data_IF_871848326298
#
_entry.id   IF_871848326298
#
_cell.length_a   1.000
_cell.length_b   1.000
_cell.length_c   1.000
_cell.angle_alpha   90.00
_cell.angle_beta   90.00
_cell.angle_gamma   90.00
#
_symmetry.space_group_name_H-M   'P 1'
#
loop_
_entity.id
_entity.type
_entity.pdbx_description
1 polymer ?
#
# COMPACT_ATOMS: atom_id res chain seq x y z
N UNK A 1 -32.93 -43.86 -2.63
CA UNK A 1 -33.11 -43.51 -1.22
C UNK A 1 -32.59 -44.97 -0.50
N UNK A 2 -31.14 -44.67 -0.36
CA UNK A 2 -29.94 -45.10 0.47
C UNK A 2 -29.57 -44.17 1.27
N UNK A 3 -29.80 -43.84 2.36
CA UNK A 3 -28.38 -42.73 3.55
C UNK A 3 -28.41 -43.97 4.52
N UNK A 4 -26.98 -44.02 4.62
CA UNK A 4 -26.47 -44.72 6.06
C UNK A 4 -26.60 -44.35 6.58
N UNK A 5 -27.26 -44.70 7.98
CA UNK A 5 -27.28 -43.88 9.46
C UNK A 5 -26.43 -45.19 9.71
N UNK A 6 -24.89 -44.23 10.03
CA UNK A 6 -24.05 -44.24 10.99
C UNK A 6 -24.41 -43.69 11.95
N UNK A 7 -25.00 -43.58 13.33
CA UNK A 7 -25.19 -42.98 13.97
C UNK A 7 -23.97 -43.56 15.42
N UNK A 8 -22.97 -43.15 15.54
CA UNK A 8 -22.17 -43.37 16.41
C UNK A 8 -22.67 -43.38 17.32
N UNK A 9 -23.43 -44.85 18.19
CA UNK A 9 -23.90 -45.06 19.54
C UNK A 9 -22.19 -44.92 20.41
N UNK A 10 -22.58 -43.45 20.99
CA UNK A 10 -21.64 -42.97 22.21
C UNK A 10 -22.18 -43.91 23.45
N UNK A 11 -22.28 -44.75 23.72
CA UNK A 11 -22.25 -45.32 24.80
C UNK A 11 -22.24 -44.25 26.02
N UNK A 12 -23.31 -43.79 26.58
CA UNK A 12 -23.65 -43.13 27.56
C UNK A 12 -23.44 -43.87 29.08
N UNK A 13 -21.79 -44.21 29.33
CA UNK A 13 -21.93 -44.59 30.70
C UNK A 13 -22.30 -43.75 31.81
N UNK A 14 -23.27 -44.23 32.37
CA UNK A 14 -24.31 -43.39 33.17
C UNK A 14 -23.19 -42.96 34.27
N UNK A 15 -23.12 -41.28 33.57
CA UNK A 15 -22.62 -40.32 35.28
C UNK A 15 -24.04 -40.36 36.42
N UNK A 16 -23.63 -41.13 37.61
CA UNK A 16 -24.37 -40.58 38.45
C UNK A 16 -23.79 -39.21 38.75
N UNK A 17 -24.89 -38.38 38.80
CA UNK A 17 -24.60 -37.04 39.24
C UNK A 17 -25.49 -36.65 40.81
N UNK A 18 -24.41 -36.83 41.90
CA UNK A 18 -24.98 -37.20 43.20
C UNK A 18 -25.13 -35.58 43.78
N UNK A 19 -25.39 -34.18 43.17
CA UNK A 19 -25.98 -33.30 43.40
C UNK A 19 -26.35 -32.57 42.09
N UNK A 20 -27.17 -31.53 42.72
CA UNK A 20 -27.74 -30.05 41.78
C UNK A 20 -26.66 -29.38 41.13
N UNK A 21 -25.75 -29.55 41.72
CA UNK A 21 -24.62 -28.42 41.12
C UNK A 21 -24.05 -29.00 40.23
N UNK A 22 -23.82 -30.17 40.05
CA UNK A 22 -23.10 -31.62 39.12
C UNK A 22 -23.99 -31.34 37.72
N UNK A 23 -25.26 -31.48 38.16
CA UNK A 23 -26.08 -31.02 37.35
C UNK A 23 -25.70 -30.31 35.97
N UNK A 24 -25.75 -29.07 36.69
CA UNK A 24 -26.02 -27.61 36.24
C UNK A 24 -24.62 -27.21 35.51
N UNK A 25 -23.65 -27.85 36.34
CA UNK A 25 -22.08 -28.04 35.66
C UNK A 25 -21.72 -28.78 34.67
N UNK A 26 -22.97 -30.15 34.54
CA UNK A 26 -23.26 -30.86 33.25
C UNK A 26 -23.56 -30.41 32.19
N UNK A 27 -24.72 -29.52 32.39
CA UNK A 27 -25.80 -28.71 31.44
C UNK A 27 -24.68 -27.75 30.75
N UNK A 28 -24.23 -26.91 31.59
CA UNK A 28 -23.39 -25.75 30.92
C UNK A 28 -22.07 -26.14 29.94
N UNK A 29 -21.70 -27.16 30.14
CA UNK A 29 -20.66 -27.77 29.80
C UNK A 29 -21.01 -28.44 28.15
N UNK A 30 -22.18 -29.09 28.37
CA UNK A 30 -22.92 -29.18 27.34
C UNK A 30 -23.87 -28.45 26.23
N UNK A 31 -24.30 -28.09 27.02
CA UNK A 31 -24.58 -26.46 25.92
C UNK A 31 -23.71 -25.68 25.46
N UNK A 32 -22.70 -25.66 25.78
CA UNK A 32 -21.06 -24.90 25.69
C UNK A 32 -20.30 -26.13 24.16
N UNK A 33 -20.86 -27.01 24.02
CA UNK A 33 -19.80 -28.16 23.24
C UNK A 33 -20.86 -27.93 21.81
N UNK A 34 -22.26 -28.00 22.09
CA UNK A 34 -23.43 -27.92 21.44
C UNK A 34 -23.04 -26.63 20.62
N UNK A 35 -23.36 -25.44 21.27
CA UNK A 35 -23.02 -24.17 20.83
C UNK A 35 -21.67 -24.12 19.92
N UNK A 36 -20.31 -24.83 20.34
CA UNK A 36 -19.74 -25.01 19.40
C UNK A 36 -19.29 -25.49 18.63
N UNK A 37 -20.16 -26.50 18.40
CA UNK A 37 -20.01 -27.44 16.73
C UNK A 37 -21.28 -26.88 16.03
N UNK A 38 -22.16 -26.20 16.53
CA UNK A 38 -23.20 -25.14 15.99
C UNK A 38 -22.66 -24.12 14.79
N UNK A 39 -22.06 -23.48 15.99
CA UNK A 39 -21.51 -22.18 15.04
C UNK A 39 -20.06 -22.63 14.59
N UNK A 40 -19.33 -23.62 14.87
CA UNK A 40 -18.44 -23.74 13.72
C UNK A 40 -18.85 -24.57 12.40
N UNK A 41 -20.20 -24.98 12.16
CA UNK A 41 -21.04 -25.14 11.15
C UNK A 41 -21.44 -23.94 10.70
N UNK A 42 -22.49 -23.03 11.22
CA UNK A 42 -22.81 -22.07 10.81
C UNK A 42 -21.67 -20.81 10.34
N UNK A 43 -20.32 -21.27 10.40
CA UNK A 43 -19.68 -20.22 10.19
C UNK A 43 -18.96 -20.80 8.68
N UNK A 44 -18.61 -22.40 8.95
CA UNK A 44 -18.35 -22.30 7.70
C UNK A 44 -19.03 -22.29 6.32
N UNK A 45 -20.78 -22.53 6.69
CA UNK A 45 -21.24 -22.29 5.89
C UNK A 45 -21.46 -20.70 5.22
N UNK A 46 -21.65 -20.05 6.19
CA UNK A 46 -21.55 -18.22 5.55
C UNK A 46 -19.59 -18.00 5.00
N UNK A 47 -19.18 -18.61 5.53
CA UNK A 47 -17.72 -18.39 4.54
C UNK A 47 -17.84 -19.16 3.11
N UNK A 48 -18.44 -20.15 2.96
CA UNK A 48 -18.43 -20.77 1.66
C UNK A 48 -19.63 -19.86 0.76
N UNK A 49 -20.03 -19.31 1.51
CA UNK A 49 -21.86 -18.62 0.96
C UNK A 49 -21.19 -16.85 0.77
N UNK A 50 -20.42 -16.68 0.83
CA UNK A 50 -20.10 -14.96 -0.04
C UNK A 50 -20.23 -14.61 -1.22
N UNK A 51 -21.15 -13.39 -1.09
CA UNK A 51 -21.50 -13.11 -2.27
C UNK A 51 -19.66 -12.85 -3.11
N UNK A 52 -19.67 -13.84 -4.32
CA UNK A 52 -18.65 -13.38 -5.05
C UNK A 52 -18.80 -12.13 -6.08
N UNK A 53 -18.13 -11.39 -6.42
CA UNK A 53 -18.65 -10.12 -7.05
C UNK A 53 -17.89 -10.69 -8.56
N UNK A 54 -18.29 -10.63 -9.58
CA UNK A 54 -17.60 -10.79 -10.72
C UNK A 54 -16.63 -9.20 -10.85
N UNK A 55 -15.20 -9.43 -11.21
CA UNK A 55 -14.17 -8.36 -11.31
C UNK A 55 -13.63 -8.43 -12.93
N UNK A 56 -14.05 -9.09 -13.08
CA UNK A 56 -13.10 -10.04 -14.93
C UNK A 56 -13.11 -8.25 -15.53
N UNK A 57 -14.33 -8.27 -15.67
CA UNK A 57 -14.93 -6.70 -16.64
C UNK A 57 -14.30 -5.75 -16.58
N UNK A 58 -14.08 -5.90 -15.12
CA UNK A 58 -13.89 -4.43 -14.78
C UNK A 58 -12.23 -4.29 -14.40
N UNK A 59 -11.39 -5.36 -14.31
CA UNK A 59 -10.11 -5.79 -14.50
C UNK A 59 -9.40 -4.93 -16.10
N UNK A 60 -10.28 -5.62 -17.09
CA UNK A 60 -10.11 -5.64 -18.49
C UNK A 60 -10.25 -4.24 -18.88
N UNK A 61 -11.02 -3.50 -18.46
CA UNK A 61 -11.69 -2.24 -18.84
C UNK A 61 -10.81 -1.17 -18.30
N UNK A 62 -9.78 -1.71 -16.85
CA UNK A 62 -8.82 -0.57 -16.10
C UNK A 62 -7.44 -1.25 -17.06
N UNK A 63 -7.25 -2.14 -17.51
CA UNK A 63 -5.97 -2.39 -18.03
C UNK A 63 -5.19 -3.39 -17.27
N UNK A 64 -5.95 -3.76 -16.26
CA UNK A 64 -5.09 -4.93 -15.24
C UNK A 64 -5.27 -6.18 -15.66
N UNK A 65 -3.71 -6.37 -15.94
CA UNK A 65 -3.87 -8.09 -17.29
C UNK A 65 -3.90 -8.82 -16.04
N UNK A 66 -4.37 -10.41 -15.84
CA UNK A 66 -4.59 -11.75 -15.19
C UNK A 66 -3.10 -12.04 -15.46
N UNK A 67 -2.87 -13.50 -14.78
CA UNK A 67 -1.78 -13.77 -15.19
C UNK A 67 -1.41 -14.87 -16.39
N UNK A 68 -2.25 -14.90 -16.71
CA UNK A 68 -2.64 -15.45 -18.13
C UNK A 68 -2.45 -14.33 -19.48
N UNK A 69 -2.22 -13.49 -18.96
CA UNK A 69 -2.09 -11.86 -20.04
C UNK A 69 -0.69 -11.47 -19.88
N UNK A 70 0.15 -11.87 -19.23
CA UNK A 70 1.58 -11.02 -18.73
C UNK A 70 2.27 -11.34 -19.79
N UNK A 71 2.12 -11.79 -21.08
CA UNK A 71 2.90 -11.72 -22.42
C UNK A 71 2.08 -10.32 -22.85
N UNK A 72 0.90 -10.11 -23.07
CA UNK A 72 0.57 -9.02 -23.45
C UNK A 72 0.89 -7.49 -22.62
N UNK A 73 1.23 -7.57 -21.32
CA UNK A 73 1.49 -6.78 -20.32
C UNK A 73 3.11 -6.40 -21.17
N UNK A 74 3.87 -7.41 -21.00
CA UNK A 74 5.72 -7.87 -21.81
C UNK A 74 5.59 -6.85 -23.11
N UNK A 75 4.44 -7.35 -23.77
CA UNK A 75 4.10 -6.46 -25.52
C UNK A 75 4.09 -4.95 -25.50
N UNK A 76 3.42 -4.43 -24.03
CA UNK A 76 2.74 -3.89 -23.87
C UNK A 76 4.14 -2.40 -23.52
N UNK A 77 4.99 -2.71 -22.53
CA UNK A 77 5.97 -2.38 -22.20
C UNK A 77 7.22 -2.31 -23.16
N UNK A 78 7.16 -3.45 -23.89
CA UNK A 78 8.11 -3.11 -24.98
C UNK A 78 7.87 -1.59 -26.15
N UNK A 79 6.57 -1.49 -26.58
CA UNK A 79 5.97 -0.14 -26.61
C UNK A 79 6.21 0.92 -26.01
N UNK A 80 6.55 1.41 -25.16
CA UNK A 80 6.91 2.07 -24.47
C UNK A 80 8.27 2.51 -24.42
N UNK A 81 8.63 3.88 -23.68
CA UNK A 81 10.14 4.47 -23.61
C UNK A 81 11.21 3.88 -23.46
N UNK A 82 12.20 3.78 -24.06
CA UNK A 82 13.56 2.57 -23.19
C UNK A 82 14.02 2.49 -21.51
N UNK A 83 13.45 1.76 -21.14
CA UNK A 83 13.90 1.38 -20.18
C UNK A 83 12.46 1.36 -18.86
N UNK A 84 11.43 1.67 -19.70
CA UNK A 84 10.18 0.99 -18.63
C UNK A 84 9.98 0.33 -18.53
N UNK A 85 9.43 -0.24 -17.29
CA UNK A 85 9.05 -1.32 -16.68
C UNK A 85 7.73 -1.40 -16.14
N UNK A 86 7.36 -2.88 -15.81
CA UNK A 86 6.02 -3.12 -14.83
C UNK A 86 6.45 -3.92 -14.05
N UNK A 87 5.95 -3.91 -13.00
CA UNK A 87 5.60 -4.62 -11.73
C UNK A 87 4.40 -5.58 -11.54
N UNK A 88 4.42 -6.33 -11.37
CA UNK A 88 3.00 -7.32 -11.32
C UNK A 88 2.98 -8.68 -10.11
N UNK A 89 2.40 -8.35 -9.80
CA UNK A 89 1.89 -9.65 -8.67
C UNK A 89 0.67 -9.87 -7.98
N UNK A 90 0.52 -11.01 -8.21
CA UNK A 90 -0.86 -11.64 -7.17
C UNK A 90 -0.50 -11.59 -5.37
N UNK A 91 -1.54 -11.07 -4.78
CA UNK A 91 -1.53 -10.87 -3.30
C UNK A 91 -2.65 -11.22 -2.34
N UNK A 92 -2.77 -12.11 -1.32
CA UNK A 92 -3.50 -12.59 -0.35
C UNK A 92 -3.70 -11.72 0.73
N UNK A 93 -4.59 -11.15 1.19
CA UNK A 93 -4.74 -10.49 2.28
C UNK A 93 -4.97 -11.21 3.77
N UNK A 94 -3.72 -11.13 4.77
CA UNK A 94 -3.72 -11.78 5.97
C UNK A 94 -5.06 -11.23 7.11
N UNK A 95 -4.78 -10.34 6.84
CA UNK A 95 -5.29 -9.53 7.61
C UNK A 95 -6.68 -8.54 6.91
N UNK A 96 -7.83 -8.00 7.27
CA UNK A 96 -9.01 -7.60 6.54
C UNK A 96 -8.71 -6.19 6.01
N UNK A 97 -8.56 -5.65 4.69
CA UNK A 97 -8.93 -4.31 4.32
C UNK A 97 -9.95 -3.05 4.52
N UNK A 98 -9.98 -2.44 4.49
CA UNK A 98 -10.70 -1.16 4.47
C UNK A 98 -9.89 0.24 4.06
N UNK A 99 -10.96 0.58 2.88
CA UNK A 99 -10.51 2.32 2.85
C UNK A 99 -12.34 2.37 3.03
N UNK A 100 -12.16 3.81 3.62
CA UNK A 100 -13.85 4.26 3.72
C UNK A 100 -14.14 4.83 1.95
N UNK A 101 -15.31 4.84 1.86
CA UNK A 101 -15.95 5.07 0.96
C UNK A 101 -16.86 6.65 1.43
N UNK A 102 -16.77 7.50 0.52
CA UNK A 102 -17.68 9.02 0.37
C UNK A 102 -19.20 8.87 0.00
N UNK A 103 -19.43 7.50 0.25
CA UNK A 103 -21.07 7.31 0.13
C UNK A 103 -22.06 7.82 1.54
N UNK A 104 -22.34 8.97 1.79
CA UNK A 104 -22.73 9.43 2.82
C UNK A 104 -24.08 8.63 3.10
N UNK A 105 -24.78 8.18 2.11
CA UNK A 105 -26.09 7.57 2.29
C UNK A 105 -26.11 6.07 2.42
N UNK A 106 -24.99 5.61 2.45
CA UNK A 106 -24.46 3.81 2.97
C UNK A 106 -25.35 3.10 3.86
N UNK A 107 -26.03 2.07 3.69
CA UNK A 107 -26.91 1.31 4.99
C UNK A 107 -25.88 1.30 6.40
N UNK A 108 -24.26 0.89 5.71
CA UNK A 108 -23.98 0.74 6.67
C UNK A 108 -22.72 1.74 6.92
N UNK A 109 -22.61 2.38 8.99
CA UNK A 109 -21.76 3.28 9.18
C UNK A 109 -20.34 3.33 8.37
N UNK A 110 -19.76 1.76 8.05
CA UNK A 110 -18.60 2.37 7.53
C UNK A 110 -18.51 1.73 6.16
N UNK A 111 -18.87 2.14 5.25
CA UNK A 111 -18.59 1.18 3.49
C UNK A 111 -17.42 1.60 3.34
N UNK A 112 -16.95 0.15 2.83
CA UNK A 112 -15.43 0.52 1.92
C UNK A 112 -15.89 0.82 1.06
N UNK A 113 -14.89 1.57 0.76
CA UNK A 113 -14.63 2.31 -1.00
C UNK A 113 -14.80 1.02 -1.80
N UNK A 114 -15.88 1.25 -2.71
CA UNK A 114 -16.14 0.72 -4.17
C UNK A 114 -15.75 1.61 -5.32
N UNK A 115 -15.53 0.62 -6.14
CA UNK A 115 -16.01 1.27 -7.89
C UNK A 115 -16.85 1.76 -8.15
N UNK A 116 -17.88 2.91 -8.75
CA UNK A 116 -18.92 3.61 -8.83
C UNK A 116 -19.83 2.66 -9.63
N UNK A 117 -19.23 1.66 -10.64
CA UNK A 117 -20.39 1.38 -10.90
C UNK A 117 -20.71 -0.22 -11.12
N UNK A 118 -19.51 -0.95 -10.68
CA UNK A 118 -19.69 -2.36 -10.29
C UNK A 118 -19.72 -2.63 -8.97
N UNK A 119 -19.45 -1.41 -8.15
CA UNK A 119 -19.75 -1.31 -6.79
C UNK A 119 -19.00 -2.68 -6.11
N UNK A 120 -17.47 -2.74 -6.76
CA UNK A 120 -16.54 -4.06 -6.21
C UNK A 120 -15.43 -3.16 -5.53
N UNK A 121 -15.57 -4.05 -3.98
CA UNK A 121 -14.67 -3.31 -3.08
C UNK A 121 -13.02 -3.05 -4.03
N UNK A 122 -12.24 -1.63 -3.45
CA UNK A 122 -11.22 -1.63 -4.50
C UNK A 122 -10.27 -1.37 -3.56
N UNK A 123 -8.51 -1.30 -3.75
CA UNK A 123 -7.78 -0.43 -3.89
C UNK A 123 -7.66 0.63 -4.64
N UNK A 124 -7.64 2.13 -4.41
CA UNK A 124 -7.21 2.88 -5.59
C UNK A 124 -6.19 3.14 -5.77
N UNK A 125 -5.41 3.47 -7.37
CA UNK A 125 -4.27 3.91 -7.31
C UNK A 125 -3.69 4.89 -6.59
N UNK A 126 -4.76 6.11 -6.24
CA UNK A 126 -4.10 6.56 -5.44
C UNK A 126 -3.57 6.40 -4.12
N UNK A 127 -4.07 5.47 -3.64
CA UNK A 127 -4.19 4.64 -1.74
C UNK A 127 -2.73 3.65 -2.39
N UNK A 128 -3.18 3.08 -3.27
CA UNK A 128 -1.83 2.08 -3.72
C UNK A 128 -0.39 3.00 -3.80
N UNK A 129 -0.25 4.33 -4.47
CA UNK A 129 1.09 5.38 -4.67
C UNK A 129 1.05 5.85 -3.04
N UNK A 130 0.39 6.13 -2.40
CA UNK A 130 0.47 6.90 -0.82
C UNK A 130 1.20 6.07 -0.14
N UNK A 131 0.39 4.38 0.19
CA UNK A 131 0.74 3.37 0.92
C UNK A 131 2.44 2.95 0.38
N UNK A 132 2.73 2.99 -0.79
CA UNK A 132 4.22 2.65 -1.31
C UNK A 132 4.81 3.90 -1.31
N UNK A 133 4.33 4.80 -1.42
CA UNK A 133 5.74 6.27 -0.66
C UNK A 133 5.71 6.18 0.70
N UNK A 134 4.76 6.15 1.38
CA UNK A 134 4.99 5.35 3.18
C UNK A 134 6.05 4.85 3.39
N UNK A 135 6.00 3.58 2.64
CA UNK A 135 6.75 2.27 2.77
C UNK A 135 7.98 2.64 2.06
N UNK A 136 8.36 3.48 0.85
CA UNK A 136 9.66 3.66 0.30
C UNK A 136 10.73 4.55 1.45
N UNK A 137 10.06 5.66 1.70
CA UNK A 137 10.34 6.91 2.86
C UNK A 137 11.11 6.17 4.00
N UNK A 138 11.07 4.32 4.50
CA UNK A 138 11.17 3.97 5.51
C UNK A 138 13.20 3.50 4.71
N UNK A 139 12.91 3.09 3.80
CA UNK A 139 14.53 2.85 3.15
C UNK A 139 15.27 4.17 3.17
N UNK A 140 15.50 5.06 3.58
CA UNK A 140 15.83 6.18 3.30
C UNK A 140 15.92 6.79 5.01
N UNK A 141 15.14 6.90 5.43
CA UNK A 141 14.55 7.80 6.69
C UNK A 141 15.10 8.02 8.08
N UNK A 142 15.77 6.74 8.37
CA UNK A 142 17.43 6.77 9.56
C UNK A 142 18.30 7.48 9.20
N UNK A 143 18.85 7.60 8.17
CA UNK A 143 19.94 8.34 7.63
C UNK A 143 19.84 9.20 6.03
N UNK A 144 19.48 10.10 6.13
CA UNK A 144 19.56 11.01 4.94
C UNK A 144 20.78 11.02 4.17
N UNK A 145 21.90 11.62 4.51
CA UNK A 145 23.21 12.31 4.20
C UNK A 145 23.56 10.90 3.50
N UNK A 146 23.66 9.60 3.99
CA UNK A 146 24.03 8.43 2.93
C UNK A 146 22.92 7.60 2.63
N UNK A 147 21.71 8.76 1.83
CA UNK A 147 20.60 7.98 1.08
C UNK A 147 20.07 9.01 0.23
N UNK A 148 20.78 9.91 -0.10
CA UNK A 148 20.13 11.15 -1.84
C UNK A 148 20.38 10.01 -2.93
N UNK A 149 20.20 9.30 -3.15
CA UNK A 149 20.29 8.80 -4.22
C UNK A 149 18.76 7.84 -4.01
N UNK A 150 18.56 7.29 -2.79
CA UNK A 150 17.28 7.19 -2.83
C UNK A 150 16.17 7.95 -2.39
N UNK A 151 15.91 9.32 -2.00
CA UNK A 151 15.56 10.70 -2.38
C UNK A 151 15.29 10.95 -3.63
N UNK A 152 16.52 11.07 -4.34
CA UNK A 152 16.06 10.90 -6.07
C UNK A 152 15.36 10.28 -6.77
N UNK A 153 15.35 8.74 -6.54
CA UNK A 153 14.93 7.97 -6.87
C UNK A 153 13.09 7.67 -6.64
N UNK A 154 12.81 8.45 -5.23
CA UNK A 154 11.75 8.62 -4.39
C UNK A 154 10.99 9.69 -5.35
N UNK A 155 11.93 10.51 -5.70
CA UNK A 155 11.16 12.07 -6.03
C UNK A 155 10.76 11.75 -7.77
N UNK A 156 11.94 10.76 -8.49
CA UNK A 156 11.51 10.47 -9.81
C UNK A 156 10.06 9.26 -9.97
N UNK A 157 10.57 8.57 -9.32
CA UNK A 157 8.91 7.74 -8.84
C UNK A 157 7.65 7.96 -8.68
N UNK A 158 7.73 8.94 -7.68
CA UNK A 158 5.94 9.28 -7.17
C UNK A 158 6.04 10.98 -7.55
N UNK A 159 6.53 11.55 -7.95
CA UNK A 159 7.00 13.34 -8.21
C UNK A 159 7.00 14.07 -7.28
N UNK A 160 7.63 15.09 -7.75
CA UNK A 160 7.86 16.50 -7.10
C UNK A 160 6.86 17.52 -7.02
N UNK A 161 5.49 17.36 -7.24
CA UNK A 161 4.53 18.36 -7.30
C UNK A 161 3.91 18.98 -6.57
N UNK A 162 4.67 19.29 -4.85
CA UNK A 162 4.45 19.46 -3.75
C UNK A 162 4.74 20.95 -3.70
N UNK A 163 3.20 21.80 -3.11
CA UNK A 163 3.51 23.43 -2.89
C UNK A 163 4.79 23.42 -2.36
N UNK A 164 5.34 22.68 -1.11
CA UNK A 164 7.11 23.25 -0.67
C UNK A 164 8.41 23.08 -2.15
N UNK A 165 8.25 21.82 -2.70
CA UNK A 165 9.08 21.95 -4.12
C UNK A 165 8.68 23.23 -4.89
N UNK A 166 7.75 23.21 -5.19
CA UNK A 166 6.84 24.80 -5.89
C UNK A 166 7.74 25.80 -5.75
N UNK A 167 7.90 26.33 -4.45
CA UNK A 167 8.35 27.23 -3.45
C UNK A 167 9.78 27.52 -3.47
N UNK A 168 10.55 26.43 -3.16
CA UNK A 168 11.68 26.18 -3.01
C UNK A 168 12.19 26.16 -5.09
N UNK A 169 11.99 25.89 -5.55
CA UNK A 169 12.37 25.43 -7.32
C UNK A 169 11.60 27.59 -7.92
N UNK A 170 11.06 27.77 -7.27
CA UNK A 170 10.30 29.46 -7.68
C UNK A 170 11.64 30.30 -7.00
N UNK A 171 12.16 30.23 -5.65
CA UNK A 171 13.17 30.84 -5.12
C UNK A 171 14.48 30.69 -5.84
N UNK A 172 14.79 29.26 -6.06
CA UNK A 172 16.24 29.34 -6.85
C UNK A 172 16.09 29.49 -7.89
N UNK A 173 14.85 30.20 -9.03
CA UNK A 173 15.08 30.38 -10.29
C UNK A 173 14.55 31.76 -10.47
N UNK A 174 14.55 32.40 -9.58
CA UNK A 174 14.52 33.83 -9.43
C UNK A 174 12.97 34.34 -9.35
N UNK A 175 12.02 33.63 -9.63
CA UNK A 175 10.60 34.11 -9.58
C UNK A 175 10.04 34.38 -8.68
N UNK A 176 10.83 34.19 -7.27
CA UNK A 176 10.39 34.56 -6.09
C UNK A 176 11.74 35.51 -5.42
N UNK A 177 11.70 36.17 -4.45
CA UNK A 177 12.66 37.02 -4.13
C UNK A 177 12.45 36.42 -2.22
N UNK A 178 11.60 35.77 -1.97
CA UNK A 178 11.04 35.67 -0.85
C UNK A 178 11.72 34.40 0.00
N UNK A 179 13.10 34.65 0.92
CA UNK A 179 13.68 33.61 1.39
C UNK A 179 12.89 33.06 2.27
N UNK A 180 12.50 33.62 3.01
CA UNK A 180 11.40 33.00 4.33
C UNK A 180 10.42 32.11 3.86
N UNK A 181 9.90 32.35 3.11
CA UNK A 181 9.22 31.43 2.48
C UNK A 181 9.92 30.09 2.29
N UNK A 182 10.76 30.26 1.29
CA UNK A 182 11.80 29.46 0.94
C UNK A 182 12.10 28.31 1.84
N UNK A 183 13.03 29.08 2.90
CA UNK A 183 13.18 28.14 4.20
C UNK A 183 12.29 27.37 4.70
N UNK A 184 10.73 27.91 5.12
CA UNK A 184 9.58 27.45 5.71
C UNK A 184 9.78 25.79 4.99
N UNK A 185 9.14 26.13 3.52
CA UNK A 185 8.67 25.78 2.70
C UNK A 185 9.63 24.06 2.45
N UNK A 186 11.08 24.77 2.44
CA UNK A 186 12.51 23.54 2.86
C UNK A 186 11.94 22.62 3.85
N UNK A 187 11.80 23.04 4.86
CA UNK A 187 11.39 22.39 6.66
C UNK A 187 10.18 21.38 6.42
N UNK A 188 9.21 22.21 5.62
CA UNK A 188 8.00 21.50 4.99
C UNK A 188 8.40 20.18 3.95
N UNK A 189 9.39 20.56 3.29
CA UNK A 189 9.16 19.26 2.27
C UNK A 189 10.23 18.28 3.30
N UNK A 190 10.66 18.59 3.74
CA UNK A 190 12.23 17.74 4.77
C UNK A 190 11.13 16.96 5.73
N UNK A 191 10.35 17.71 6.07
CA UNK A 191 9.60 17.04 7.20
C UNK A 191 8.20 15.90 6.85
N UNK A 192 7.38 16.82 5.48
CA UNK A 192 6.24 16.02 5.40
C UNK A 192 6.17 15.66 4.35
N UNK A 193 7.29 15.54 3.28
CA UNK A 193 7.16 15.04 1.96
C UNK A 193 8.52 14.05 1.71
N UNK A 194 9.41 14.10 2.44
CA UNK A 194 10.35 13.13 2.56
C UNK A 194 10.40 11.96 4.12
N UNK A 195 9.52 12.60 4.98
CA UNK A 195 9.42 11.97 6.09
C UNK A 195 10.85 11.86 6.80
N UNK A 196 11.59 12.62 6.67
CA UNK A 196 13.08 13.17 7.19
C UNK A 196 12.38 13.32 8.76
N UNK A 197 13.60 13.07 9.82
CA UNK A 197 13.71 13.84 10.86
C UNK A 197 14.26 15.19 10.59
N UNK A 198 13.49 16.16 11.59
CA UNK A 198 14.12 17.63 11.47
C UNK A 198 14.27 17.78 12.66
N UNK A 199 15.43 18.05 13.50
CA UNK A 199 16.02 18.15 15.10
C UNK A 199 16.42 19.74 14.96
N UNK A 200 16.98 20.09 16.06
CA UNK A 200 16.83 22.04 16.19
C UNK A 200 18.25 21.87 15.56
N UNK A 201 19.16 21.51 15.04
CA UNK A 201 20.73 21.79 14.68
C UNK A 201 19.76 22.04 13.37
N UNK A 202 19.42 21.53 12.24
CA UNK A 202 18.53 21.16 10.79
C UNK A 202 17.89 22.67 11.42
N UNK A 203 16.90 23.03 12.18
CA UNK A 203 16.25 24.20 11.95
C UNK A 203 17.05 25.24 12.33
N UNK A 204 18.38 25.77 13.11
CA UNK A 204 19.06 26.50 13.09
C UNK A 204 20.23 27.34 11.95
N UNK A 205 20.38 25.77 11.55
CA UNK A 205 21.33 25.84 10.23
C UNK A 205 20.56 26.47 9.10
N UNK A 206 19.45 26.08 8.70
CA UNK A 206 18.21 26.30 7.67
C UNK A 206 18.11 28.16 8.00
N UNK A 207 17.61 28.28 9.16
CA UNK A 207 17.51 29.77 9.41
C UNK A 207 18.74 30.90 9.28
N UNK A 208 19.82 30.69 9.52
CA UNK A 208 21.11 31.10 9.83
C UNK A 208 21.30 31.87 8.25
N UNK A 209 20.90 30.82 7.12
CA UNK A 209 21.36 30.85 5.86
C UNK A 209 21.12 32.49 5.51
N UNK A 210 21.22 33.47 5.03
CA UNK A 210 21.00 34.53 4.67
C UNK A 210 20.91 35.18 3.05
N UNK A 211 21.31 33.89 2.00
CA UNK A 211 20.92 33.61 0.82
C UNK A 211 20.59 32.60 -0.20
N UNK A 212 20.86 33.09 -1.44
CA UNK A 212 20.00 31.63 -2.34
C UNK A 212 21.34 30.80 -2.18
N UNK A 213 22.78 31.23 -2.19
CA UNK A 213 23.59 30.14 -2.05
C UNK A 213 23.74 29.31 -0.63
N UNK A 214 23.24 30.07 0.18
CA UNK A 214 23.66 29.09 1.45
C UNK A 214 22.15 28.45 1.36
N UNK A 215 21.28 28.06 0.76
CA UNK A 215 20.03 27.68 0.32
C UNK A 215 20.48 26.59 -0.02
N UNK A 216 21.42 26.50 -1.38
CA UNK A 216 21.66 25.30 -2.25
C UNK A 216 22.44 24.46 -1.68
N UNK A 217 23.33 25.41 -0.93
CA UNK A 217 24.32 24.46 -0.11
C UNK A 217 23.99 23.23 0.80
N UNK A 218 22.46 23.61 1.26
CA UNK A 218 21.81 22.97 2.40
C UNK A 218 21.06 21.96 1.63
N UNK A 219 20.29 22.14 0.45
CA UNK A 219 19.95 20.77 -0.65
C UNK A 219 21.25 20.20 -1.13
N UNK A 220 22.23 20.40 -1.59
CA UNK A 220 23.36 19.69 -1.82
C UNK A 220 24.05 18.95 -0.60
N UNK A 221 23.69 19.61 0.23
CA UNK A 221 24.65 18.80 1.21
C UNK A 221 23.54 17.37 2.15
N UNK A 222 22.44 18.14 1.98
CA UNK A 222 21.30 16.61 3.23
C UNK A 222 21.06 16.01 1.95
N UNK A 223 20.55 16.47 0.07
CA UNK A 223 19.50 15.80 -0.31
C UNK A 223 19.77 15.28 -1.53
N UNK A 224 20.59 15.76 -2.18
CA UNK A 224 21.49 15.46 -3.54
C UNK A 224 22.51 16.35 -3.95
N UNK A 225 23.40 15.14 -4.25
CA UNK A 225 24.80 15.85 -4.74
C UNK A 225 24.99 16.10 -6.45
N UNK A 226 23.69 16.14 -7.06
CA UNK A 226 23.27 16.37 -8.37
C UNK A 226 23.48 17.78 -8.47
N UNK A 227 22.98 18.87 -7.28
CA UNK A 227 22.40 20.41 -7.19
C UNK A 227 23.83 20.44 -7.46
N UNK A 228 23.70 21.65 -8.46
CA UNK A 228 24.42 22.96 -8.73
C UNK A 228 24.09 24.41 -8.74
N UNK A 229 24.79 25.42 -8.30
CA UNK A 229 24.69 26.71 -7.69
C UNK A 229 23.61 27.00 -8.69
N UNK A 230 23.09 27.14 -9.75
CA UNK A 230 22.85 27.86 -10.46
C UNK A 230 21.51 26.84 -10.80
N UNK A 231 21.71 25.86 -11.01
CA UNK A 231 20.47 24.94 -11.31
C UNK A 231 19.68 23.78 -10.27
N UNK A 232 18.62 23.38 -10.16
CA UNK A 232 18.11 22.29 -9.78
C UNK A 232 17.85 20.92 -10.43
N UNK A 233 18.34 19.61 -9.75
CA UNK A 233 18.33 18.38 -10.83
C UNK A 233 17.03 18.81 -10.87
N UNK A 234 16.65 17.75 -12.35
CA UNK A 234 15.00 17.70 -12.87
C UNK A 234 13.96 17.00 -11.67
N UNK A 235 14.61 16.24 -10.61
CA UNK A 235 14.40 15.46 -9.81
C UNK A 235 13.69 16.24 -8.34
N UNK A 236 14.43 17.38 -8.48
CA UNK A 236 13.66 18.74 -7.49
C UNK A 236 13.25 19.82 -7.68
N UNK A 237 12.68 19.96 -9.54
CA UNK A 237 11.82 20.52 -9.92
C UNK A 237 10.52 19.81 -10.12
N UNK A 238 9.39 20.97 -10.28
CA UNK A 238 7.87 20.75 -10.55
C UNK A 238 7.90 19.14 -11.70
N UNK A 239 7.54 18.21 -11.52
CA UNK A 239 7.01 17.26 -12.38
C UNK A 239 6.53 16.09 -11.75
N UNK A 240 6.06 15.33 -12.69
CA UNK A 240 5.12 14.06 -12.76
C UNK A 240 6.05 13.16 -12.10
N UNK A 241 5.33 12.34 -11.59
CA UNK A 241 6.27 10.58 -11.14
C UNK A 241 6.25 9.81 -12.20
N UNK A 242 7.37 9.28 -12.53
CA UNK A 242 7.40 8.10 -13.77
C UNK A 242 6.61 6.65 -13.25
N UNK A 243 6.19 6.56 -12.21
CA UNK A 243 4.68 5.66 -11.54
C UNK A 243 3.92 5.65 -11.89
N UNK A 244 2.92 4.91 -12.77
CA UNK A 244 1.65 4.51 -13.30
C UNK A 244 0.97 3.73 -12.20
N UNK A 245 0.30 3.66 -11.13
CA UNK A 245 -0.80 2.89 -9.98
C UNK A 245 -2.12 2.57 -10.76
N UNK A 246 -2.21 1.32 -10.65
CA UNK A 246 -3.58 0.41 -11.12
C UNK A 246 -4.50 0.50 -10.01
N UNK A 247 -5.74 0.32 -9.99
CA UNK A 247 -6.32 0.24 -8.60
C UNK A 247 -6.60 -1.23 -8.68
N UNK A 248 -6.55 -1.85 -7.01
CA UNK A 248 -7.10 -3.54 -7.33
C UNK A 248 -8.11 -3.29 -7.15
N UNK A 249 -9.37 -4.34 -7.19
CA UNK A 249 -10.70 -5.23 -7.18
C UNK A 249 -10.64 -6.25 -6.23
N UNK A 250 -11.76 -6.47 -5.49
CA UNK A 250 -11.40 -7.62 -4.59
C UNK A 250 -13.10 -8.10 -4.75
N UNK A 251 -12.91 -9.57 -5.21
CA UNK A 251 -14.33 -10.28 -5.30
C UNK A 251 -15.16 -10.29 -4.10
N UNK A 252 -14.63 -9.79 -3.20
CA UNK A 252 -15.26 -10.74 -1.26
C UNK A 252 -15.64 -9.52 -0.71
N UNK A 253 -16.27 -9.35 0.15
CA UNK A 253 -16.57 -8.53 0.83
C UNK A 253 -17.51 -9.32 2.34
N UNK A 254 -17.28 -8.47 3.32
CA UNK A 254 -17.55 -9.09 4.78
C UNK A 254 -17.83 -8.18 5.94
N UNK A 255 -18.46 -8.42 6.94
CA UNK A 255 -18.71 -7.18 8.32
C UNK A 255 -17.88 -7.57 9.16
N UNK A 256 -16.99 -6.81 9.76
CA UNK A 256 -16.43 -6.56 10.79
C UNK A 256 -16.94 -5.89 11.33
N UNK A 257 -16.58 -6.27 12.95
CA UNK A 257 -17.25 -5.85 13.96
C UNK A 257 -16.30 -5.30 14.89
N UNK A 258 -15.77 -4.07 15.41
CA UNK A 258 -15.16 -3.54 16.64
C UNK A 258 -15.49 -3.30 17.83
N UNK A 259 -15.56 -3.15 18.85
CA UNK A 259 -16.38 -3.06 20.17
C UNK A 259 -15.14 -2.70 20.79
N UNK A 260 -15.48 -0.81 21.14
CA UNK A 260 -14.10 -0.20 21.61
C UNK A 260 -14.97 -0.56 23.28
N UNK A 261 -13.98 -0.92 24.24
CA UNK A 261 -14.00 -1.01 25.74
C UNK A 261 -13.94 0.57 26.34
N UNK A 262 -15.20 0.15 27.53
CA UNK A 262 -14.99 1.89 28.31
C UNK A 262 -13.60 1.09 29.16
N UNK A 263 -12.66 1.78 29.18
CA UNK A 263 -11.59 1.36 30.41
C UNK A 263 -11.64 1.16 31.57
N UNK A 264 -12.85 2.06 32.28
CA UNK A 264 -13.58 1.81 33.81
C UNK A 264 -14.36 1.11 33.46
N UNK A 265 -15.25 0.81 32.96
CA UNK A 265 -16.02 0.03 33.16
C UNK A 265 -16.34 -1.58 33.30
N UNK A 266 -14.74 -1.58 32.09
CA UNK A 266 -14.60 -3.00 30.92
C UNK A 266 -15.15 -3.74 30.76
N UNK A 267 -16.42 -3.15 30.14
CA UNK A 267 -17.63 -3.31 29.60
C UNK A 267 -17.28 -3.09 27.86
N UNK A 268 -17.51 -3.98 26.92
CA UNK A 268 -17.75 -2.98 25.56
C UNK A 268 -18.89 -2.25 25.49
N UNK A 269 -18.60 -1.15 24.35
CA UNK A 269 -19.72 0.01 24.10
C UNK A 269 -20.56 -0.22 23.19
N UNK A 270 -20.55 0.59 21.91
CA UNK A 270 -21.26 0.36 20.77
C UNK A 270 -20.54 -0.48 19.79
N UNK A 271 -20.69 -1.64 19.57
CA UNK A 271 -20.26 -2.33 18.72
C UNK A 271 -20.37 -1.45 17.24
N UNK A 272 -18.82 -1.25 16.43
CA UNK A 272 -18.60 -0.14 15.00
C UNK A 272 -18.40 -1.39 14.03
N UNK A 273 -19.31 -1.02 12.97
CA UNK A 273 -19.62 -2.16 11.68
C UNK A 273 -18.73 -1.18 10.84
N UNK A 274 -17.77 -2.41 10.45
CA UNK A 274 -16.86 -2.22 9.26
C UNK A 274 -17.15 -2.89 7.69
N UNK A 275 -17.55 -2.40 6.80
CA UNK A 275 -17.83 -2.97 5.69
C UNK A 275 -16.15 -3.31 4.87
N UNK A 276 -15.94 -4.03 4.78
CA UNK A 276 -14.30 -5.10 4.68
C UNK A 276 -14.08 -5.59 3.13
N UNK A 277 -13.33 -5.76 2.64
CA UNK A 277 -12.38 -7.36 1.78
C UNK A 277 -11.78 -8.04 2.98
N UNK A 278 -12.30 -9.23 3.68
CA UNK A 278 -11.79 -9.73 4.08
C UNK A 278 -10.50 -10.64 4.19
N UNK A 279 -9.91 -11.02 5.53
CA UNK A 279 -8.85 -12.06 5.29
C UNK A 279 -9.16 -12.65 4.19
N UNK A 280 -8.04 -13.60 3.47
CA UNK A 280 -7.82 -14.44 2.64
C UNK A 280 -8.20 -14.38 1.24
N UNK A 281 -8.38 -12.75 1.22
CA UNK A 281 -8.94 -12.08 -0.31
C UNK A 281 -7.93 -12.08 -1.08
N UNK A 282 -7.81 -12.79 -2.24
CA UNK A 282 -7.01 -11.95 -3.21
C UNK A 282 -6.98 -10.65 -4.22
N UNK A 283 -5.97 -10.39 -4.52
CA UNK A 283 -6.11 -8.99 -5.42
C UNK A 283 -4.59 -9.33 -6.51
N UNK A 284 -4.50 -8.30 -7.52
CA UNK A 284 -3.97 -8.25 -8.29
C UNK A 284 -3.24 -7.11 -8.07
N UNK A 285 -1.83 -6.24 -7.75
CA UNK A 285 -1.23 -5.31 -7.98
C UNK A 285 -0.33 -5.14 -9.14
N UNK A 286 -0.76 -4.21 -10.19
CA UNK A 286 0.00 -3.61 -11.01
C UNK A 286 0.86 -1.94 -11.17
N UNK A 287 1.85 -1.94 -11.40
CA UNK A 287 2.55 -0.93 -11.55
C UNK A 287 3.14 -0.33 -13.08
N UNK A 288 2.83 0.35 -13.82
CA UNK A 288 4.03 0.53 -14.99
C UNK A 288 5.11 1.85 -14.79
N UNK A 289 5.97 2.04 -14.38
CA UNK A 289 6.84 2.78 -14.61
C UNK A 289 7.54 3.18 -16.17
N UNK A 290 7.46 4.72 -16.57
CA UNK A 290 7.94 5.55 -17.53
C UNK A 290 8.34 6.27 -17.76
N UNK A 291 9.87 6.02 -17.76
CA UNK A 291 10.72 7.58 -17.69
C UNK A 291 10.64 8.41 -19.04
N UNK A 292 9.25 9.18 -18.81
CA UNK A 292 9.17 10.38 -19.65
C UNK A 292 9.93 11.52 -19.70
N UNK A 293 10.54 11.84 -19.45
CA UNK A 293 11.50 12.77 -18.76
C UNK A 293 13.15 12.14 -19.97
N UNK A 294 13.42 11.62 -20.02
CA UNK A 294 14.55 10.62 -20.16
C UNK A 294 14.80 11.01 -22.01
N UNK A 295 13.92 11.91 -22.69
CA UNK A 295 14.10 12.35 -23.99
C UNK A 295 15.56 12.89 -24.59
N UNK A 296 16.24 13.60 -23.56
CA UNK A 296 17.60 14.24 -23.35
C UNK A 296 18.52 13.13 -22.12
N UNK A 297 18.08 12.38 -21.69
CA UNK A 297 19.12 11.88 -20.77
C UNK A 297 20.27 10.75 -21.90
N UNK A 298 21.29 10.63 -21.25
CA UNK A 298 22.51 9.80 -21.91
C UNK A 298 21.90 8.49 -21.71
N UNK A 299 21.87 7.64 -22.62
CA UNK A 299 20.94 5.83 -22.44
C UNK A 299 21.97 5.66 -21.05
N UNK A 300 23.24 5.51 -20.55
CA UNK A 300 23.52 4.84 -19.62
C UNK A 300 23.16 5.53 -18.24
N UNK A 301 23.13 6.75 -17.95
CA UNK A 301 22.58 6.83 -17.50
C UNK A 301 20.99 6.89 -16.48
N UNK A 302 20.29 6.71 -17.55
CA UNK A 302 18.92 6.34 -17.54
C UNK A 302 18.91 4.97 -17.44
N UNK A 303 19.70 4.03 -18.03
CA UNK A 303 19.39 2.93 -17.04
C UNK A 303 19.42 2.64 -16.02
N UNK A 304 20.59 3.20 -15.35
CA UNK A 304 20.80 3.20 -14.11
C UNK A 304 19.84 3.61 -12.84
N UNK A 305 19.57 4.86 -13.39
CA UNK A 305 17.88 5.22 -12.40
C UNK A 305 16.96 4.36 -12.43
N UNK A 306 16.87 3.94 -13.81
CA UNK A 306 15.73 3.19 -13.96
C UNK A 306 15.83 1.61 -13.05
N UNK A 307 17.07 0.82 -12.92
CA UNK A 307 17.63 -0.06 -12.58
C UNK A 307 17.56 0.20 -10.66
N UNK A 308 18.18 1.29 -10.36
CA UNK A 308 17.92 1.62 -9.14
C UNK A 308 16.41 1.74 -8.52
N UNK A 309 15.63 2.78 -9.46
CA UNK A 309 14.18 2.49 -9.26
C UNK A 309 13.43 1.57 -9.33
N UNK A 310 13.64 0.48 -10.35
CA UNK A 310 13.14 -0.68 -10.16
C UNK A 310 13.21 -1.46 -8.57
N UNK A 311 14.65 -1.60 -8.60
CA UNK A 311 14.83 -2.28 -6.90
C UNK A 311 14.87 -1.84 -5.97
N UNK A 312 14.61 -0.46 -5.95
CA UNK A 312 14.21 -0.05 -4.54
C UNK A 312 12.36 0.05 -4.27
N UNK A 313 11.57 0.36 -5.88
CA UNK A 313 9.92 -0.21 -5.57
C UNK A 313 10.43 -1.48 -5.24
N UNK A 314 10.67 -2.50 -5.59
CA UNK A 314 10.33 -3.84 -5.14
C UNK A 314 10.80 -4.24 -3.53
N UNK A 315 12.23 -3.18 -3.11
CA UNK A 315 12.15 -3.42 -1.75
C UNK A 315 10.98 -2.53 -0.84
N UNK A 316 10.69 -1.75 -1.34
CA UNK A 316 9.60 -0.61 -0.70
C UNK A 316 8.22 -1.69 -0.65
N UNK A 317 8.04 -2.63 -1.67
CA UNK A 317 6.91 -2.98 -2.09
C UNK A 317 6.97 -4.14 -0.81
N UNK A 318 8.50 -5.11 -0.77
CA UNK A 318 8.35 -6.02 0.73
C UNK A 318 8.19 -5.45 1.88
N UNK A 319 8.22 -4.18 2.09
CA UNK A 319 7.75 -3.16 3.31
C UNK A 319 6.32 -3.00 3.92
N UNK A 320 6.13 -2.22 2.36
CA UNK A 320 4.37 -2.46 2.43
C UNK A 320 3.47 -3.51 2.70
N UNK A 321 4.07 -4.91 2.24
CA UNK A 321 3.51 -5.92 2.65
C UNK A 321 3.18 -6.03 4.05
N UNK A 322 4.57 -5.64 4.84
CA UNK A 322 3.69 -5.88 5.93
C UNK A 322 3.33 -4.84 6.69
N UNK A 323 3.59 -3.49 6.15
CA UNK A 323 2.73 -2.75 6.80
C UNK A 323 1.44 -2.75 6.83
N UNK A 324 0.92 -3.25 5.71
CA UNK A 324 -0.41 -3.51 4.87
C UNK A 324 -0.86 -1.95 4.20
N UNK A 325 -2.38 -2.06 3.42
CA UNK A 325 -2.78 -1.18 2.78
C UNK A 325 -3.98 -0.37 3.46
N UNK A 326 -4.51 0.43 3.01
CA UNK A 326 -5.65 1.13 3.84
C UNK A 326 -5.53 1.42 4.80
N UNK A 327 -6.86 1.29 5.84
CA UNK A 327 -6.67 2.23 6.81
C UNK A 327 -6.52 1.32 7.98
N UNK A 328 -6.79 1.86 9.43
CA UNK A 328 -6.56 0.85 10.79
C UNK A 328 -5.43 0.11 10.94
N UNK A 329 -4.14 0.54 10.06
CA UNK A 329 -3.11 0.17 10.50
C UNK A 329 -2.78 0.09 11.76
N UNK A 330 -3.13 0.52 12.81
CA UNK A 330 -2.61 0.04 14.39
C UNK A 330 -3.39 -1.48 14.66
N UNK A 331 -4.32 -2.06 13.99
CA UNK A 331 -5.06 -3.19 14.09
C UNK A 331 -4.72 -4.35 13.16
N UNK A 332 -3.46 -3.95 12.23
CA UNK A 332 -2.55 -4.68 11.72
C UNK A 332 -3.55 -5.38 10.21
N UNK A 333 -4.56 -3.85 9.66
CA UNK A 333 -5.53 -3.86 8.59
C UNK A 333 -4.36 -3.96 7.73
N UNK A 334 -5.01 -4.76 6.15
CA UNK A 334 -4.65 -4.91 4.98
C UNK A 334 -3.76 -5.15 4.71
N UNK A 335 -2.42 -5.96 5.84
CA UNK A 335 -1.08 -7.02 5.39
C UNK A 335 -1.62 -8.10 4.22
N UNK A 336 -0.76 -7.96 3.99
CA UNK A 336 -1.07 -9.28 2.65
C UNK A 336 0.40 -9.82 2.80
N UNK A 337 0.38 -11.00 1.62
CA UNK A 337 1.07 -12.36 1.70
C UNK A 337 1.48 -11.79 -0.16
N UNK A 338 2.88 -11.65 -0.48
CA UNK A 338 2.86 -11.43 -2.01
C UNK A 338 3.05 -12.75 -2.46
N UNK A 339 2.17 -13.19 -3.70
CA UNK A 339 2.60 -14.00 -4.47
C UNK A 339 2.89 -13.88 -6.09
N UNK A 340 3.60 -14.96 -7.09
CA UNK A 340 3.43 -14.82 -8.23
C UNK A 340 4.46 -13.60 -8.77
N UNK A 341 5.45 -12.93 -8.41
CA UNK A 341 6.48 -11.96 -8.43
C UNK A 341 6.63 -11.67 -9.71
N UNK A 342 6.29 -10.80 -10.51
CA UNK A 342 6.70 -10.43 -12.24
C UNK A 342 7.15 -8.65 -12.44
N UNK A 343 8.08 -9.00 -13.37
CA UNK A 343 8.40 -8.10 -13.87
C UNK A 343 8.84 -7.76 -15.26
N UNK A 344 7.91 -6.95 -15.87
CA UNK A 344 7.71 -6.74 -17.53
C UNK A 344 9.08 -5.44 -18.22
N UNK A 345 10.20 -6.24 -19.05
CA UNK A 345 10.97 -5.11 -18.66
C UNK A 345 11.42 -4.73 -20.33
N UNK A 346 11.66 -3.62 -20.39
CA UNK A 346 11.84 -3.01 -21.80
C UNK A 346 13.44 -2.54 -21.90
N UNK A 347 13.85 -3.32 -22.97
CA UNK A 347 15.65 -2.84 -23.02
C UNK A 347 16.06 -3.96 -22.35
N UNK A 348 17.61 -3.79 -21.44
CA UNK A 348 18.61 -4.88 -20.89
C UNK A 348 18.71 -4.12 -19.71
N UNK A 349 17.68 -4.29 -19.21
CA UNK A 349 17.31 -3.86 -17.10
C UNK A 349 17.43 -5.18 -16.91
N UNK A 350 18.13 -5.40 -15.80
CA UNK A 350 18.87 -6.28 -14.74
C UNK A 350 17.21 -6.61 -13.99
N UNK A 351 16.96 -8.19 -13.97
CA UNK A 351 15.86 -8.83 -13.32
C UNK A 351 15.88 -8.49 -11.52
N UNK A 352 15.55 -7.80 -10.51
CA UNK A 352 15.52 -7.77 -8.91
C UNK A 352 15.52 -9.32 -8.37
N UNK A 353 16.27 -9.35 -7.68
CA UNK A 353 16.66 -10.53 -6.97
C UNK A 353 14.91 -11.29 -6.34
N UNK A 354 14.51 -12.67 -6.67
CA UNK A 354 13.32 -12.97 -6.33
C UNK A 354 12.03 -12.38 -6.49
N UNK A 355 12.62 -11.89 -8.27
CA UNK A 355 11.34 -11.71 -9.10
C UNK A 355 11.52 -12.25 -10.48
N UNK A 356 10.61 -13.07 -10.91
CA UNK A 356 10.69 -13.74 -12.10
C UNK A 356 10.11 -12.30 -13.47
N UNK A 357 11.23 -12.43 -14.82
CA UNK A 357 11.02 -11.92 -15.43
C UNK A 357 9.41 -12.46 -16.06
N UNK A 358 8.66 -11.55 -17.02
CA UNK A 358 7.47 -12.20 -17.72
C UNK A 358 8.08 -12.71 -19.08
N UNK A 359 7.42 -13.91 -19.54
CA UNK A 359 8.42 -13.97 -20.77
C UNK A 359 7.27 -13.40 -21.97
N UNK A 360 8.04 -13.63 -23.06
CA UNK A 360 7.35 -13.06 -24.22
C UNK A 360 6.85 -14.11 -25.03
#
# INVERSE_FOLDING_TARGET
MAKFEAILEINLVKVKVDSLAEYIAYCKYNNRLEKNKGLKILKNIIKDNRPKIDISKIQEISGIYSESQLNNLQDYVKKLPKYSFAIWFTFKLEAPYFSKDDDDFYIIQNPILKETNFKAPMVRGSGWKGALASAFRELFKEDFENNKEKIESFLRIFGAGSESIKAIESYVFDKSKDLNKAKEKLLNFILFDLGLKVDRTLINEIKAKNNKEGLIEILKDKLSAKINDSKLPFEFQTHKGRAIFYPTYFDKLSIEIINPHDRIKRAGTVPIHFEVAPKGTYGIFQLIYIPFDAILKEETELKEESEKDLDNLCKAIEILSKQGIGAKTKYGWGRFTIENKKVCLNGDLNTPQGWERCQA
#
